data_IF_068087140851
#
_entry.id   IF_068087140851
#
_cell.length_a   1.000
_cell.length_b   1.000
_cell.length_c   1.000
_cell.angle_alpha   90.00
_cell.angle_beta   90.00
_cell.angle_gamma   90.00
#
_symmetry.space_group_name_H-M   'P 1'
#
loop_
_entity.id
_entity.type
_entity.pdbx_description
1 polymer ?
#
# COMPACT_ATOMS: atom_id res chain seq x y z
N UNK A 1 42.77 4.48 76.92
CA UNK A 1 42.55 5.83 76.46
C UNK A 1 43.10 5.67 74.73
N UNK A 2 43.09 4.92 74.19
CA UNK A 2 43.37 4.41 72.40
C UNK A 2 42.26 4.23 72.29
N UNK A 3 41.18 3.80 72.39
CA UNK A 3 40.04 3.36 72.32
C UNK A 3 39.14 4.91 72.18
N UNK A 4 39.17 5.80 72.75
CA UNK A 4 38.16 6.54 72.57
C UNK A 4 38.56 7.66 71.77
N UNK A 5 40.17 7.92 71.18
CA UNK A 5 40.47 8.84 70.52
C UNK A 5 40.07 7.93 68.77
N UNK A 6 40.13 6.58 68.79
CA UNK A 6 39.80 6.26 67.64
C UNK A 6 38.09 6.64 67.13
N UNK A 7 37.34 6.23 67.95
CA UNK A 7 35.98 6.63 67.86
C UNK A 7 35.18 8.00 67.48
N UNK A 8 36.66 8.88 68.36
CA UNK A 8 36.41 10.40 68.05
C UNK A 8 36.38 10.97 66.53
N UNK A 9 37.75 10.04 66.10
CA UNK A 9 38.45 10.40 64.76
C UNK A 9 37.22 9.77 63.80
N UNK A 10 36.51 8.73 64.30
CA UNK A 10 35.53 8.00 63.32
C UNK A 10 34.34 8.98 63.30
N UNK A 11 33.87 9.57 64.17
CA UNK A 11 32.68 10.01 64.38
C UNK A 11 32.79 11.43 63.74
N UNK A 12 33.89 12.20 63.58
CA UNK A 12 34.40 13.56 63.39
C UNK A 12 34.42 13.32 61.52
N UNK A 13 35.07 11.93 60.95
CA UNK A 13 34.88 11.80 59.97
C UNK A 13 33.45 11.64 58.92
N UNK A 14 32.76 10.69 60.00
CA UNK A 14 31.48 10.43 59.46
C UNK A 14 30.55 12.00 59.72
N UNK A 15 30.76 12.97 60.37
CA UNK A 15 30.30 14.12 60.25
C UNK A 15 31.03 15.31 59.25
N UNK A 16 32.08 14.57 58.62
CA UNK A 16 32.69 15.29 57.21
C UNK A 16 32.01 14.92 55.73
N UNK A 17 31.59 13.86 55.85
CA UNK A 17 30.77 13.64 54.95
C UNK A 17 29.67 13.99 54.85
N UNK A 18 29.12 14.97 54.85
CA UNK A 18 28.21 15.73 54.60
C UNK A 18 28.24 16.10 53.15
N UNK A 19 26.94 15.43 52.52
CA UNK A 19 26.81 15.54 50.95
C UNK A 19 26.98 16.76 50.74
N UNK A 20 27.93 17.18 50.19
CA UNK A 20 28.15 18.36 49.23
C UNK A 20 27.46 18.29 47.87
N UNK A 21 25.97 18.01 48.48
CA UNK A 21 25.50 17.69 46.85
C UNK A 21 25.61 19.09 45.88
N UNK A 22 26.62 19.23 45.03
CA UNK A 22 26.61 20.02 44.05
C UNK A 22 25.79 20.53 42.66
N UNK A 23 25.47 21.09 41.72
CA UNK A 23 24.80 20.94 40.96
C UNK A 23 24.92 19.81 40.40
N UNK A 24 23.55 19.05 40.14
CA UNK A 24 23.20 17.68 39.54
C UNK A 24 21.95 17.87 38.52
N UNK A 25 22.46 16.95 37.89
CA UNK A 25 21.28 16.78 36.45
C UNK A 25 20.34 15.29 37.20
N UNK A 26 19.35 15.83 38.04
CA UNK A 26 18.64 14.77 37.95
C UNK A 26 16.86 14.01 37.25
N UNK A 27 17.18 14.72 36.29
CA UNK A 27 16.62 13.76 35.34
C UNK A 27 16.78 11.97 35.07
N UNK A 28 16.36 11.32 34.86
CA UNK A 28 16.59 10.02 34.37
C UNK A 28 17.17 9.91 33.31
N UNK A 29 18.93 9.21 33.58
CA UNK A 29 19.26 8.54 32.03
C UNK A 29 18.74 8.01 31.57
N UNK A 30 18.01 8.11 30.44
CA UNK A 30 17.39 6.83 29.85
C UNK A 30 18.29 6.60 29.19
N UNK A 31 18.57 5.31 28.88
CA UNK A 31 19.53 4.21 28.15
C UNK A 31 19.03 3.90 26.85
N UNK A 32 17.97 4.04 26.46
CA UNK A 32 17.27 4.17 25.19
C UNK A 32 16.96 5.39 24.47
N UNK A 33 16.76 5.35 22.88
CA UNK A 33 16.54 6.39 22.20
C UNK A 33 15.35 6.72 22.59
N UNK A 34 14.97 8.24 22.43
CA UNK A 34 13.60 8.86 22.62
C UNK A 34 13.28 8.77 21.32
N UNK A 35 12.15 7.95 21.17
CA UNK A 35 11.82 7.59 19.76
C UNK A 35 10.07 8.33 19.44
N UNK A 36 10.03 9.47 18.33
CA UNK A 36 8.97 9.99 18.39
C UNK A 36 8.74 9.78 16.57
N UNK A 37 7.48 9.83 16.36
CA UNK A 37 6.68 10.08 14.82
C UNK A 37 7.54 11.86 14.26
N UNK A 38 7.55 11.40 13.24
CA UNK A 38 8.53 12.72 12.23
C UNK A 38 7.00 13.29 12.45
N UNK A 39 6.69 14.88 12.14
CA UNK A 39 5.89 16.07 12.17
C UNK A 39 5.70 15.72 13.63
N UNK A 40 5.55 15.22 14.70
CA UNK A 40 5.19 15.40 16.48
C UNK A 40 6.07 16.11 16.46
N UNK A 41 5.54 16.81 18.09
CA UNK A 41 6.35 17.33 19.26
C UNK A 41 7.19 16.38 19.81
N UNK A 42 8.45 16.83 20.65
CA UNK A 42 8.82 16.19 21.91
C UNK A 42 9.48 16.95 22.67
N UNK A 43 9.92 16.78 23.75
CA UNK A 43 10.43 17.24 24.98
C UNK A 43 11.56 16.35 25.49
N UNK A 44 12.79 17.04 25.16
CA UNK A 44 14.02 16.56 25.99
C UNK A 44 14.14 17.05 26.82
N UNK A 45 13.49 16.07 28.04
CA UNK A 45 14.12 16.27 29.67
C UNK A 45 15.65 16.64 30.16
N UNK A 46 15.50 17.93 30.66
CA UNK A 46 16.75 17.56 31.22
C UNK A 46 16.28 18.71 32.88
N UNK A 47 16.03 18.10 33.77
CA UNK A 47 15.98 18.38 35.17
C UNK A 47 17.28 18.53 35.93
N UNK A 48 17.30 20.02 36.75
CA UNK A 48 18.83 20.13 37.39
C UNK A 48 18.60 20.63 38.86
N UNK A 49 19.27 20.51 40.02
CA UNK A 49 18.81 20.71 41.14
C UNK A 49 20.26 21.66 41.68
N UNK A 50 20.16 23.14 42.50
CA UNK A 50 21.08 23.75 42.85
C UNK A 50 21.70 23.59 44.10
N UNK A 51 22.92 23.51 44.49
CA UNK A 51 23.17 23.48 45.67
C UNK A 51 23.06 25.12 46.54
N UNK A 52 23.67 25.18 47.46
CA UNK A 52 24.22 26.48 48.48
C UNK A 52 25.05 27.39 47.58
N UNK A 53 25.77 26.47 47.42
CA UNK A 53 27.61 26.44 47.18
C UNK A 53 28.03 27.28 45.34
N UNK A 54 26.47 27.19 44.52
CA UNK A 54 26.43 27.37 43.14
C UNK A 54 26.19 28.80 43.50
N UNK A 55 26.99 29.64 43.09
CA UNK A 55 26.96 30.89 43.57
C UNK A 55 27.31 31.78 41.76
N UNK A 56 27.75 31.14 41.09
CA UNK A 56 27.74 32.26 39.43
C UNK A 56 26.46 31.93 38.89
N UNK A 57 26.45 33.16 37.90
CA UNK A 57 25.47 32.98 36.64
C UNK A 57 25.14 31.77 35.99
N UNK A 58 24.59 31.58 36.09
CA UNK A 58 23.26 30.63 35.20
C UNK A 58 23.29 30.43 33.91
N UNK A 59 24.13 29.45 33.29
CA UNK A 59 24.12 29.15 32.04
C UNK A 59 23.92 27.71 31.53
N UNK A 60 22.42 27.65 30.52
CA UNK A 60 22.22 26.53 30.33
C UNK A 60 22.34 26.09 28.90
N UNK A 61 22.93 25.33 28.33
CA UNK A 61 23.38 25.02 26.65
C UNK A 61 22.79 23.69 26.61
N UNK A 62 22.05 23.60 25.24
CA UNK A 62 21.73 22.83 24.14
C UNK A 62 22.48 22.41 23.23
N UNK A 63 22.83 21.40 22.91
CA UNK A 63 23.40 21.22 21.69
C UNK A 63 23.58 20.23 21.23
N UNK A 64 23.31 20.11 19.27
CA UNK A 64 22.98 19.09 19.00
C UNK A 64 25.15 18.30 18.32
N UNK A 65 24.88 17.15 18.87
CA UNK A 65 26.46 16.25 19.22
C UNK A 65 26.53 16.21 17.70
N UNK A 66 27.61 16.61 17.41
CA UNK A 66 28.48 16.40 15.89
C UNK A 66 28.80 14.59 16.08
N UNK A 67 27.99 14.27 14.60
CA UNK A 67 28.74 13.13 14.57
C UNK A 67 29.85 12.24 14.19
N UNK A 68 30.48 13.67 13.48
CA UNK A 68 31.94 13.53 13.62
C UNK A 68 32.81 14.08 14.78
N UNK A 69 33.50 13.97 15.04
CA UNK A 69 34.05 14.27 16.42
C UNK A 69 35.39 14.97 15.86
N UNK A 70 35.60 15.65 14.76
CA UNK A 70 36.69 16.55 14.25
C UNK A 70 35.47 18.23 14.14
N UNK A 71 34.70 17.99 13.88
CA UNK A 71 33.58 18.69 13.61
C UNK A 71 32.77 19.63 15.20
N UNK A 72 33.19 20.49 15.53
CA UNK A 72 31.85 21.29 17.01
C UNK A 72 31.03 21.04 16.83
N UNK A 73 30.34 20.83 17.67
CA UNK A 73 28.67 20.82 18.42
C UNK A 73 28.18 21.86 18.49
N UNK A 74 26.93 21.81 17.50
CA UNK A 74 25.93 22.70 17.10
C UNK A 74 25.12 23.47 18.20
N UNK A 75 25.42 24.97 19.09
CA UNK A 75 24.74 25.35 19.97
C UNK A 75 22.83 25.33 19.52
N UNK A 76 22.16 25.21 19.97
CA UNK A 76 20.91 25.15 19.08
C UNK A 76 19.67 25.85 19.98
N UNK A 77 19.82 25.88 21.60
CA UNK A 77 19.17 27.20 22.29
C UNK A 77 20.47 27.26 23.65
N UNK A 78 20.20 28.66 23.71
CA UNK A 78 20.77 28.51 25.23
C UNK A 78 20.21 29.68 26.00
N UNK A 79 20.64 29.61 27.56
CA UNK A 79 19.87 30.50 28.23
C UNK A 79 21.17 30.93 29.19
N UNK A 80 21.32 32.32 28.98
CA UNK A 80 21.90 33.30 29.13
C UNK A 80 21.68 34.51 30.64
N UNK A 81 22.35 34.68 31.54
CA UNK A 81 21.99 36.30 31.91
C UNK A 81 20.17 36.33 31.82
N UNK A 82 19.75 35.86 32.35
CA UNK A 82 18.63 35.63 32.85
C UNK A 82 17.74 35.95 31.25
N UNK A 83 18.10 35.31 30.40
CA UNK A 83 17.47 35.28 28.74
C UNK A 83 17.75 33.89 28.03
N UNK A 84 16.93 33.65 27.45
CA UNK A 84 16.82 32.27 26.25
C UNK A 84 17.20 33.52 24.89
N UNK A 85 18.17 32.36 24.52
CA UNK A 85 18.86 33.17 22.65
C UNK A 85 18.20 31.53 21.94
N UNK A 86 17.39 31.67 21.31
CA UNK A 86 16.60 30.49 19.88
C UNK A 86 17.07 30.86 18.78
N UNK A 87 17.82 31.90 18.03
CA UNK A 87 18.04 32.18 17.20
C UNK A 87 19.00 31.80 16.25
N UNK A 88 19.72 30.44 16.93
CA UNK A 88 21.04 29.61 16.07
C UNK A 88 20.69 29.08 14.91
N UNK A 89 21.56 29.42 13.87
CA UNK A 89 21.68 28.55 12.78
C UNK A 89 21.78 26.89 12.46
N UNK A 90 20.44 26.49 12.98
CA UNK A 90 20.79 25.00 12.94
C UNK A 90 19.50 24.49 12.25
N UNK A 91 19.35 23.12 12.00
CA UNK A 91 18.39 22.46 11.80
C UNK A 91 17.12 22.26 12.40
N UNK A 92 17.44 22.65 13.49
CA UNK A 92 15.63 22.71 14.48
C UNK A 92 15.60 24.23 14.48
N UNK A 93 16.22 25.25 13.97
CA UNK A 93 16.24 27.08 13.68
C UNK A 93 14.22 27.17 14.07
N UNK A 94 13.93 27.85 15.46
CA UNK A 94 12.74 28.18 15.27
C UNK A 94 11.52 27.26 15.61
N UNK A 95 12.08 26.18 15.68
CA UNK A 95 11.23 24.49 16.27
C UNK A 95 12.38 24.22 17.68
N UNK A 96 12.62 25.15 18.43
CA UNK A 96 13.47 24.64 19.88
C UNK A 96 13.01 25.91 20.89
N UNK A 97 12.13 25.60 21.48
CA UNK A 97 12.10 26.45 22.95
C UNK A 97 12.12 26.00 24.54
N UNK A 98 12.63 26.68 24.96
CA UNK A 98 12.80 26.12 26.68
C UNK A 98 11.56 25.48 26.93
N UNK A 99 11.01 24.56 27.96
CA UNK A 99 10.01 24.03 27.87
C UNK A 99 9.22 24.76 28.99
N UNK A 100 9.99 25.09 30.12
CA UNK A 100 9.67 26.39 31.33
C UNK A 100 10.09 27.78 30.65
N UNK A 101 8.85 28.78 31.02
CA UNK A 101 9.37 29.97 30.63
C UNK A 101 10.19 30.39 31.51
N UNK A 102 10.83 29.91 32.37
CA UNK A 102 11.66 30.13 33.69
C UNK A 102 13.15 29.14 33.92
N UNK A 103 13.95 28.42 33.06
CA UNK A 103 14.60 27.65 33.41
C UNK A 103 15.71 27.72 34.89
N UNK A 104 15.57 28.88 35.22
CA UNK A 104 16.51 28.58 36.22
C UNK A 104 15.51 28.34 37.32
N UNK A 105 14.59 27.55 37.91
CA UNK A 105 13.40 26.86 38.34
C UNK A 105 13.87 25.40 38.48
N UNK A 106 14.87 25.06 38.18
CA UNK A 106 14.92 23.33 37.54
C UNK A 106 14.81 22.59 36.62
N UNK A 107 14.52 23.24 35.72
CA UNK A 107 13.50 23.19 34.18
C UNK A 107 14.31 23.46 33.16
N UNK A 108 15.53 23.02 32.90
CA UNK A 108 16.28 23.19 31.43
C UNK A 108 15.89 22.08 30.10
N UNK A 109 14.69 21.20 30.74
CA UNK A 109 14.21 20.59 29.11
C UNK A 109 13.70 21.88 28.25
N UNK A 110 13.69 21.23 26.96
CA UNK A 110 13.28 21.90 26.00
C UNK A 110 12.16 20.61 24.99
N UNK A 111 11.54 22.07 24.24
CA UNK A 111 10.41 21.06 23.47
C UNK A 111 10.80 21.65 21.73
N UNK A 112 10.76 20.34 20.95
CA UNK A 112 11.55 20.43 19.57
C UNK A 112 9.80 20.61 19.23
N UNK A 113 9.26 21.31 18.25
CA UNK A 113 8.13 21.39 17.40
C UNK A 113 8.53 20.69 15.90
N UNK A 114 7.44 19.79 15.68
CA UNK A 114 7.25 19.36 14.26
C UNK A 114 8.36 18.63 13.85
N UNK A 115 8.94 17.44 14.73
CA UNK A 115 10.63 17.18 14.05
C UNK A 115 10.53 16.51 13.07
N UNK A 116 11.29 16.35 12.29
CA UNK A 116 12.13 15.29 10.61
C UNK A 116 12.86 14.21 11.20
N UNK A 117 12.92 13.92 10.24
CA UNK A 117 13.83 12.43 10.16
C UNK A 117 15.39 13.30 10.43
N UNK A 118 15.78 14.12 9.96
CA UNK A 118 16.98 15.25 10.08
C UNK A 118 17.26 15.56 11.02
N UNK A 119 16.17 15.51 12.11
CA UNK A 119 17.08 15.52 13.58
C UNK A 119 16.80 14.68 14.22
N UNK A 120 17.47 13.43 14.32
CA UNK A 120 17.35 12.38 14.25
C UNK A 120 19.01 12.36 14.84
N UNK A 121 19.74 12.41 15.82
CA UNK A 121 21.02 12.29 16.28
C UNK A 121 21.23 12.37 17.94
N UNK A 122 22.15 12.69 18.51
CA UNK A 122 22.44 12.90 19.89
C UNK A 122 22.53 14.56 20.34
N UNK A 123 21.45 14.88 21.21
CA UNK A 123 21.51 16.09 21.99
C UNK A 123 22.06 16.05 23.66
N UNK A 124 23.01 17.10 23.63
CA UNK A 124 23.54 17.07 25.08
C UNK A 124 22.72 18.36 25.89
N UNK A 125 22.31 18.57 26.57
CA UNK A 125 21.58 19.56 27.99
C UNK A 125 23.01 19.88 29.05
N UNK A 126 23.56 20.98 29.02
CA UNK A 126 24.75 21.28 29.41
C UNK A 126 24.35 22.64 30.54
N UNK A 127 24.64 22.33 31.81
CA UNK A 127 24.13 23.30 32.78
C UNK A 127 25.35 23.78 33.61
N UNK A 128 25.63 24.78 33.33
CA UNK A 128 26.65 25.58 34.29
C UNK A 128 26.76 26.31 35.61
N UNK A 129 26.67 26.37 36.65
CA UNK A 129 26.98 27.60 37.88
C UNK A 129 27.91 27.12 38.91
N UNK A 130 28.49 28.02 38.91
CA UNK A 130 29.94 28.14 39.01
C UNK A 130 29.32 27.51 40.77
N UNK A 131 30.91 26.69 41.15
CA UNK A 131 31.65 25.55 40.63
C UNK A 131 31.67 24.83 40.04
N UNK A 132 30.34 24.57 39.96
CA UNK A 132 29.39 23.22 39.12
C UNK A 132 29.03 23.30 37.91
N UNK A 133 29.34 22.48 36.56
CA UNK A 133 29.32 22.06 35.73
C UNK A 133 28.55 20.77 35.31
N UNK A 134 27.63 19.88 34.97
CA UNK A 134 26.93 19.28 34.56
C UNK A 134 26.36 19.30 33.25
N UNK A 135 26.21 17.76 32.46
CA UNK A 135 25.92 17.67 30.92
C UNK A 135 25.30 16.50 31.16
N UNK A 136 24.37 15.79 30.32
CA UNK A 136 23.52 15.00 30.06
C UNK A 136 22.99 14.96 28.44
N UNK A 137 23.67 13.88 27.87
CA UNK A 137 23.61 13.29 26.63
C UNK A 137 22.26 12.39 26.64
N UNK A 138 20.97 12.27 25.30
CA UNK A 138 20.69 11.69 25.07
C UNK A 138 20.13 11.63 23.43
N UNK A 139 20.02 10.64 22.90
CA UNK A 139 19.52 10.55 22.00
C UNK A 139 18.02 10.30 21.07
N UNK A 140 17.83 11.35 20.37
CA UNK A 140 16.47 11.38 19.48
C UNK A 140 16.17 10.51 18.26
N UNK A 141 15.73 9.74 18.03
CA UNK A 141 14.95 9.30 16.78
C UNK A 141 13.48 9.20 16.43
N UNK A 142 13.94 9.97 15.71
CA UNK A 142 12.48 10.37 14.60
C UNK A 142 11.98 9.21 13.82
N UNK A 143 11.09 8.81 13.60
CA UNK A 143 10.87 8.04 13.10
C UNK A 143 9.50 7.95 11.69
N UNK A 144 9.43 7.28 11.13
CA UNK A 144 8.31 7.52 9.92
C UNK A 144 7.39 6.98 9.94
N UNK A 145 5.77 6.92 10.09
CA UNK A 145 5.00 6.14 10.04
C UNK A 145 5.06 5.40 8.96
N UNK A 146 4.85 4.00 8.95
CA UNK A 146 4.21 3.52 7.87
C UNK A 146 3.07 4.05 7.03
N UNK A 147 3.41 4.22 5.86
CA UNK A 147 2.46 4.53 4.46
C UNK A 147 1.36 3.74 4.38
N UNK A 148 0.25 4.09 3.98
CA UNK A 148 -1.42 2.88 3.81
C UNK A 148 -0.42 2.11 2.83
N UNK A 149 -1.01 0.62 3.51
CA UNK A 149 0.27 -0.07 2.73
C UNK A 149 -0.97 -0.98 1.33
N UNK A 150 -0.37 -0.91 0.70
CA UNK A 150 -1.00 -2.27 -0.62
C UNK A 150 -1.44 -3.49 -0.48
N UNK A 151 -2.29 -3.78 -0.67
CA UNK A 151 -2.96 -4.83 -0.40
C UNK A 151 -3.15 -5.90 -1.47
N UNK A 152 -2.57 -6.71 -1.85
CA UNK A 152 -3.61 -7.57 -3.05
C UNK A 152 -3.08 -8.65 -2.92
N UNK A 153 -3.65 -9.94 -4.14
CA UNK A 153 -3.17 -11.79 -4.21
C UNK A 153 -2.67 -12.01 -5.46
N UNK A 154 -1.59 -12.58 -5.06
CA UNK A 154 -0.75 -13.63 -5.80
C UNK A 154 -1.06 -14.73 -6.13
N UNK A 155 -0.67 -15.45 -7.04
CA UNK A 155 -1.57 -16.69 -7.18
C UNK A 155 -2.81 -17.02 -8.28
N UNK A 156 -2.82 -18.29 -8.05
CA UNK A 156 -4.29 -18.22 -8.84
C UNK A 156 -5.89 -18.52 -7.55
N UNK A 157 -6.72 -17.81 -7.38
CA UNK A 157 -7.68 -17.94 -6.56
C UNK A 157 -9.15 -18.73 -6.97
N UNK A 158 -8.40 -19.67 -7.93
CA UNK A 158 -9.54 -21.02 -7.99
C UNK A 158 -9.03 -21.98 -6.58
N UNK A 159 -10.14 -22.81 -6.25
CA UNK A 159 -10.31 -23.82 -5.45
C UNK A 159 -9.15 -24.77 -5.75
N UNK A 160 -8.78 -25.17 -4.19
CA UNK A 160 -7.53 -26.63 -4.79
C UNK A 160 -6.38 -25.80 -4.98
N UNK A 161 -5.73 -24.45 -4.94
CA UNK A 161 -4.88 -23.55 -5.50
C UNK A 161 -4.06 -22.86 -4.52
N UNK A 162 -2.79 -22.36 -4.34
CA UNK A 162 -2.26 -21.85 -3.57
C UNK A 162 -2.44 -20.69 -3.77
N UNK A 163 -2.61 -19.73 -2.89
CA UNK A 163 -3.28 -18.01 -2.85
C UNK A 163 -2.28 -17.51 -2.10
N UNK A 164 -1.44 -16.51 -2.25
CA UNK A 164 -0.22 -15.83 -1.39
C UNK A 164 -1.28 -14.24 -1.34
N UNK A 165 -1.55 -13.86 -0.22
CA UNK A 165 -2.19 -12.29 0.38
C UNK A 165 -0.89 -11.50 0.89
N UNK A 166 -0.62 -10.42 -0.07
CA UNK A 166 0.88 -9.32 0.30
C UNK A 166 0.00 -7.97 0.65
N UNK A 167 1.08 -8.03 1.43
CA UNK A 167 0.83 -6.62 2.49
C UNK A 167 2.33 -5.59 2.17
N UNK A 168 2.20 -4.47 1.48
CA UNK A 168 3.60 -4.20 1.26
C UNK A 168 3.16 -2.13 1.56
N UNK A 169 4.02 -1.71 2.40
CA UNK A 169 4.06 -0.43 2.63
C UNK A 169 5.55 0.38 2.15
N UNK A 170 5.46 1.32 1.15
CA UNK A 170 6.30 1.85 0.69
C UNK A 170 7.34 2.68 1.34
N UNK A 171 6.46 3.06 1.77
CA UNK A 171 7.28 3.99 3.54
C UNK A 171 7.05 3.57 4.76
N UNK A 172 8.17 4.25 5.48
CA UNK A 172 8.31 3.98 7.23
C UNK A 172 9.33 3.30 7.56
N UNK A 173 9.66 3.73 8.46
CA UNK A 173 10.88 3.78 9.26
C UNK A 173 10.82 2.05 10.23
N UNK A 174 12.27 1.31 9.57
CA UNK A 174 12.31 0.15 10.37
C UNK A 174 12.49 -0.02 11.96
N UNK A 175 12.15 -1.14 12.33
CA UNK A 175 11.67 -2.21 12.13
C UNK A 175 9.99 -2.41 11.80
N UNK A 176 9.91 -2.78 11.02
CA UNK A 176 8.07 -2.71 10.38
C UNK A 176 7.03 -3.99 10.48
N UNK A 177 6.24 -4.31 11.13
CA UNK A 177 5.89 -5.80 11.47
C UNK A 177 4.36 -5.37 10.30
N UNK A 178 4.20 -6.84 9.96
CA UNK A 178 2.28 -6.68 9.45
C UNK A 178 1.85 -8.00 9.80
N UNK A 179 0.56 -7.37 10.20
CA UNK A 179 -0.63 -8.66 10.62
C UNK A 179 -1.51 -8.60 9.75
N UNK A 180 -2.13 -9.69 9.73
CA UNK A 180 -3.28 -9.85 9.14
C UNK A 180 -4.28 -10.73 9.53
N UNK A 181 -5.42 -10.18 9.37
CA UNK A 181 -6.83 -10.97 10.02
C UNK A 181 -7.93 -10.92 8.95
N UNK A 182 -8.95 -12.27 9.25
CA UNK A 182 -10.25 -11.81 8.16
C UNK A 182 -11.21 -11.30 9.07
N UNK A 183 -11.79 -10.32 8.63
CA UNK A 183 -12.95 -9.36 9.07
C UNK A 183 -14.24 -10.08 8.79
N UNK A 184 -14.43 -10.54 8.08
CA UNK A 184 -15.92 -11.58 7.73
C UNK A 184 -15.89 -12.88 8.15
N UNK A 185 -16.75 -13.75 8.43
CA UNK A 185 -16.69 -14.94 9.23
C UNK A 185 -15.91 -15.47 10.27
N UNK A 186 -15.46 -16.22 10.29
CA UNK A 186 -14.74 -16.66 11.46
C UNK A 186 -13.55 -15.91 12.30
N UNK A 187 -13.34 -14.56 11.20
CA UNK A 187 -12.48 -13.85 12.03
C UNK A 187 -11.23 -14.52 12.19
N UNK A 188 -11.14 -15.34 11.89
CA UNK A 188 -9.44 -15.83 12.21
C UNK A 188 -8.98 -16.45 10.54
N UNK A 189 -7.42 -16.59 10.40
CA UNK A 189 -7.12 -17.02 9.42
C UNK A 189 -7.10 -18.42 8.80
N UNK A 190 -7.72 -18.67 7.61
CA UNK A 190 -7.52 -20.46 7.59
C UNK A 190 -6.18 -20.74 7.93
N UNK A 191 -6.91 -22.40 8.54
CA UNK A 191 -5.91 -22.91 9.22
C UNK A 191 -5.06 -23.40 8.59
N UNK A 192 -4.76 -23.31 6.71
CA UNK A 192 -4.01 -23.84 6.26
C UNK A 192 -3.09 -23.11 5.52
N UNK A 193 -3.33 -21.65 6.45
CA UNK A 193 -2.37 -20.40 6.20
C UNK A 193 -1.26 -20.44 6.91
N UNK A 194 0.41 -19.81 6.38
CA UNK A 194 1.06 -19.15 7.12
C UNK A 194 1.51 -17.78 7.19
N UNK A 195 1.67 -17.16 8.01
CA UNK A 195 1.76 -15.88 8.40
C UNK A 195 3.49 -15.90 8.41
N UNK A 196 4.08 -14.73 7.27
CA UNK A 196 4.77 -14.31 7.49
C UNK A 196 5.26 -12.67 8.10
N UNK A 197 5.10 -12.22 9.29
CA UNK A 197 4.72 -10.66 9.28
C UNK A 197 5.54 -10.02 9.12
N UNK A 198 6.79 -10.24 8.50
CA UNK A 198 8.25 -9.19 7.99
C UNK A 198 8.08 -9.17 6.74
N UNK A 199 7.73 -10.18 6.09
CA UNK A 199 7.85 -9.63 4.60
C UNK A 199 6.17 -9.39 4.27
N UNK A 200 5.37 -9.64 5.26
CA UNK A 200 3.49 -9.75 5.15
C UNK A 200 2.96 -10.08 4.23
N UNK A 201 3.50 -10.96 4.39
CA UNK A 201 2.68 -12.29 3.31
C UNK A 201 2.06 -13.31 4.33
N UNK A 202 0.91 -13.67 3.24
CA UNK A 202 0.04 -14.71 3.71
C UNK A 202 -0.06 -15.67 2.59
N UNK A 203 0.43 -17.11 3.35
CA UNK A 203 0.17 -17.81 1.71
C UNK A 203 -1.18 -19.28 2.89
N UNK A 204 -2.32 -18.94 1.84
CA UNK A 204 -2.81 -19.82 1.86
C UNK A 204 -3.17 -21.08 0.73
N UNK A 205 -2.22 -22.46 1.64
CA UNK A 205 -2.13 -23.67 0.88
C UNK A 205 -3.90 -24.05 0.82
N UNK A 206 -3.99 -24.81 -0.96
CA UNK A 206 -5.47 -25.33 -1.29
C UNK A 206 -6.08 -24.33 -0.91
N UNK A 207 -6.44 -23.01 -1.34
CA UNK A 207 -7.59 -22.69 -0.63
C UNK A 207 -9.07 -22.96 -1.23
N UNK A 208 -9.77 -23.10 -0.26
CA UNK A 208 -11.73 -23.47 -0.43
C UNK A 208 -12.04 -22.30 -0.72
N UNK A 209 -13.23 -22.34 -1.05
CA UNK A 209 -14.62 -21.65 -0.60
C UNK A 209 -14.89 -20.70 0.47
N UNK A 210 -14.46 -21.46 1.58
CA UNK A 210 -14.37 -20.65 3.25
C UNK A 210 -13.39 -19.91 3.60
N UNK A 211 -12.12 -19.82 2.45
CA UNK A 211 -11.25 -18.84 2.23
C UNK A 211 -11.44 -17.62 1.98
N UNK A 212 -12.65 -17.53 1.45
CA UNK A 212 -13.18 -16.29 0.91
C UNK A 212 -14.05 -15.75 1.25
N UNK A 213 -13.61 -13.99 1.27
CA UNK A 213 -13.83 -12.86 2.16
C UNK A 213 -13.20 -11.92 2.50
N UNK A 214 -12.84 -10.65 3.15
CA UNK A 214 -12.44 -9.65 3.58
C UNK A 214 -11.01 -10.05 4.57
N UNK A 215 -10.16 -9.15 4.30
CA UNK A 215 -8.71 -9.37 4.76
C UNK A 215 -8.44 -8.02 5.01
N UNK A 216 -7.89 -7.74 6.78
CA UNK A 216 -7.48 -6.83 6.72
C UNK A 216 -5.65 -7.02 7.30
N UNK A 217 -5.01 -6.22 6.51
CA UNK A 217 -3.59 -6.34 6.77
C UNK A 217 -3.23 -4.39 7.85
N UNK A 218 -2.02 -4.96 8.88
CA UNK A 218 -2.23 -3.70 9.28
C UNK A 218 -0.74 -3.68 9.28
N UNK A 219 0.23 -2.81 8.92
CA UNK A 219 1.57 -2.91 8.88
C UNK A 219 1.99 -1.51 10.28
N UNK A 220 3.27 -1.94 10.89
CA UNK A 220 3.18 -1.37 12.11
C UNK A 220 4.78 -1.66 12.22
N UNK A 221 5.09 0.29 12.58
CA UNK A 221 5.71 0.20 13.58
C UNK A 221 6.35 0.93 14.96
N UNK A 222 7.23 1.65 15.37
CA UNK A 222 7.16 1.48 17.11
C UNK A 222 6.32 3.04 16.88
N UNK A 223 6.24 4.04 15.70
CA UNK A 223 5.67 4.85 15.96
C UNK A 223 4.48 5.37 14.98
N UNK A 224 3.61 4.14 14.67
CA UNK A 224 2.41 4.11 14.61
C UNK A 224 1.92 2.98 13.81
N UNK A 225 0.54 2.80 12.79
CA UNK A 225 0.16 1.70 12.02
C UNK A 225 -0.71 2.33 10.84
N UNK A 226 -0.68 1.39 9.85
CA UNK A 226 -1.51 2.14 8.47
C UNK A 226 -2.45 0.78 7.93
N UNK A 227 -3.51 0.56 7.57
CA UNK A 227 -4.32 -0.75 7.19
C UNK A 227 -4.56 -0.36 5.75
N UNK A 228 -4.48 -1.99 5.18
CA UNK A 228 -5.82 -2.05 3.79
C UNK A 228 -6.35 -2.63 3.85
N UNK A 229 -7.40 -3.17 3.10
CA UNK A 229 -8.52 -3.98 2.83
C UNK A 229 -8.45 -5.10 1.65
N UNK A 230 -8.31 -6.37 2.00
CA UNK A 230 -8.20 -7.24 0.36
C UNK A 230 -9.46 -7.98 0.32
N UNK A 231 -10.65 -7.85 -0.14
CA UNK A 231 -11.34 -8.86 -0.82
C UNK A 231 -10.88 -10.09 -1.71
N UNK A 232 -10.78 -11.53 -0.82
CA UNK A 232 -10.73 -12.29 -1.57
C UNK A 232 -11.72 -13.22 -1.91
N UNK A 233 -11.82 -13.67 -3.63
CA UNK A 233 -12.65 -14.44 -3.57
C UNK A 233 -12.11 -16.12 -4.68
N UNK A 234 -12.55 -17.03 -3.89
CA UNK A 234 -12.34 -18.36 -4.23
C UNK A 234 -13.07 -18.69 -5.05
N UNK A 235 -12.85 -19.02 -6.20
CA UNK A 235 -14.16 -19.71 -7.45
C UNK A 235 -13.69 -21.03 -7.65
N UNK A 236 -14.73 -21.66 -7.91
CA UNK A 236 -14.70 -22.92 -7.90
C UNK A 236 -13.73 -23.22 -9.66
N UNK A 237 -13.08 -24.81 -9.29
CA UNK A 237 -12.45 -24.11 -11.10
C UNK A 237 -13.53 -24.36 -12.14
N UNK A 238 -13.27 -24.21 -13.53
CA UNK A 238 -14.51 -24.26 -14.63
C UNK A 238 -14.15 -25.74 -14.79
N UNK A 239 -15.42 -26.09 -15.12
CA UNK A 239 -15.42 -27.07 -15.77
C UNK A 239 -15.07 -27.63 -17.36
N UNK A 240 -14.14 -27.48 -17.48
CA UNK A 240 -13.71 -27.34 -19.25
C UNK A 240 -14.50 -28.79 -19.69
N UNK A 241 -13.67 -29.44 -19.23
CA UNK A 241 -14.01 -31.14 -19.84
C UNK A 241 -15.62 -31.05 -20.29
N UNK A 242 -16.34 -30.67 -19.46
CA UNK A 242 -17.93 -30.44 -19.87
C UNK A 242 -18.28 -29.37 -20.84
N UNK A 243 -17.70 -28.20 -20.98
CA UNK A 243 -17.80 -27.70 -21.96
C UNK A 243 -17.27 -28.11 -23.45
N UNK A 244 -15.99 -28.71 -23.10
CA UNK A 244 -15.60 -29.41 -24.56
C UNK A 244 -16.23 -30.48 -24.94
N UNK A 245 -16.63 -31.38 -24.00
CA UNK A 245 -17.31 -32.63 -24.22
C UNK A 245 -18.78 -32.13 -24.96
N UNK A 246 -19.61 -31.09 -24.32
CA UNK A 246 -21.15 -30.50 -24.98
C UNK A 246 -20.84 -30.20 -26.17
N UNK A 247 -19.78 -29.36 -26.62
CA UNK A 247 -19.63 -28.68 -27.75
C UNK A 247 -19.53 -29.90 -29.33
N UNK A 248 -18.93 -30.82 -28.97
CA UNK A 248 -18.41 -31.99 -29.66
C UNK A 248 -19.60 -32.29 -29.79
N UNK A 249 -20.51 -32.84 -28.68
CA UNK A 249 -22.06 -33.44 -28.94
C UNK A 249 -22.69 -32.78 -29.72
N UNK A 250 -22.78 -31.34 -29.94
CA UNK A 250 -23.74 -30.29 -30.65
C UNK A 250 -22.96 -30.51 -31.81
N UNK A 251 -21.97 -30.41 -32.22
CA UNK A 251 -21.26 -30.19 -33.27
C UNK A 251 -21.63 -31.76 -34.16
N UNK A 252 -21.37 -33.18 -33.41
CA UNK A 252 -22.01 -34.36 -34.04
C UNK A 252 -23.52 -34.30 -34.57
N UNK A 253 -24.07 -34.09 -33.57
CA UNK A 253 -25.61 -33.63 -33.51
C UNK A 253 -26.24 -32.73 -34.72
N UNK A 254 -25.34 -31.79 -35.20
CA UNK A 254 -25.52 -30.77 -36.37
C UNK A 254 -25.49 -31.66 -37.80
N UNK A 255 -24.00 -32.34 -37.25
CA UNK A 255 -23.12 -33.14 -38.42
C UNK A 255 -24.64 -34.04 -38.92
N UNK A 256 -25.13 -34.87 -37.91
CA UNK A 256 -25.74 -35.70 -38.07
C UNK A 256 -27.48 -35.56 -38.89
N UNK A 257 -27.95 -33.95 -38.48
CA UNK A 257 -28.97 -33.62 -38.88
C UNK A 257 -28.89 -33.11 -40.34
N UNK A 258 -27.71 -32.63 -40.55
CA UNK A 258 -27.44 -32.28 -42.19
C UNK A 258 -27.58 -33.40 -43.12
N UNK A 259 -26.65 -34.92 -42.34
CA UNK A 259 -26.74 -35.91 -43.03
C UNK A 259 -28.27 -36.66 -43.75
N UNK A 260 -29.29 -36.86 -42.42
CA UNK A 260 -30.90 -37.48 -42.61
C UNK A 260 -30.90 -36.26 -43.82
N UNK A 261 -30.72 -34.64 -43.24
CA UNK A 261 -31.42 -33.49 -44.65
C UNK A 261 -31.30 -33.96 -46.05
N UNK A 262 -29.76 -34.50 -46.24
CA UNK A 262 -28.83 -34.59 -47.06
C UNK A 262 -29.82 -36.40 -48.24
N UNK A 263 -29.32 -37.20 -47.17
CA UNK A 263 -30.07 -38.34 -47.51
C UNK A 263 -31.22 -38.35 -47.96
N UNK A 264 -32.27 -37.57 -47.18
CA UNK A 264 -33.88 -37.03 -47.76
C UNK A 264 -34.08 -36.54 -48.91
N UNK A 265 -32.94 -35.56 -49.16
CA UNK A 265 -32.79 -34.60 -50.11
C UNK A 265 -32.92 -35.63 -51.70
N UNK A 266 -31.35 -36.50 -51.33
CA UNK A 266 -31.05 -37.56 -52.38
C UNK A 266 -31.88 -38.67 -52.61
N UNK A 267 -32.51 -38.81 -51.64
CA UNK A 267 -33.97 -40.16 -51.92
C UNK A 267 -35.34 -39.47 -52.91
N UNK A 268 -35.56 -38.25 -52.40
CA UNK A 268 -36.70 -37.78 -52.89
C UNK A 268 -36.50 -37.15 -54.60
N UNK A 269 -34.77 -37.03 -54.90
CA UNK A 269 -34.06 -36.70 -55.84
C UNK A 269 -34.38 -37.73 -56.66
N UNK A 270 -33.78 -39.08 -56.01
CA UNK A 270 -34.24 -40.15 -56.52
C UNK A 270 -35.34 -40.75 -56.77
N UNK A 271 -36.72 -40.60 -55.98
CA UNK A 271 -37.94 -40.77 -56.20
C UNK A 271 -38.52 -40.06 -57.94
N UNK A 272 -38.26 -38.60 -57.69
CA UNK A 272 -38.64 -37.57 -58.70
C UNK A 272 -38.04 -38.08 -59.91
N UNK A 273 -36.98 -39.22 -60.40
CA UNK A 273 -35.89 -39.63 -61.16
C UNK A 273 -36.32 -40.84 -62.22
N UNK A 274 -37.22 -41.87 -61.07
CA UNK A 274 -38.32 -43.03 -61.45
C UNK A 274 -39.16 -42.50 -61.69
N UNK A 275 -39.84 -42.02 -61.36
CA UNK A 275 -41.71 -40.89 -61.93
C UNK A 275 -41.31 -40.34 -63.17
N UNK A 276 -40.27 -40.14 -63.54
CA UNK A 276 -39.87 -39.67 -64.65
C UNK A 276 -39.63 -40.38 -65.89
N UNK A 277 -39.13 -41.72 -65.45
CA UNK A 277 -38.91 -43.09 -65.89
C UNK A 277 -39.98 -43.98 -66.67
N UNK A 278 -40.96 -43.79 -65.48
CA UNK A 278 -42.27 -44.49 -65.59
C UNK A 278 -42.77 -43.75 -66.38
N UNK A 279 -43.21 -42.32 -66.66
CA UNK A 279 -43.61 -41.73 -67.32
C UNK A 279 -43.18 -41.05 -68.86
N UNK A 280 -42.11 -41.57 -69.07
CA UNK A 280 -41.42 -41.89 -70.83
C UNK A 280 -41.95 -43.37 -71.36
N UNK A 281 -42.28 -44.28 -70.89
CA UNK A 281 -42.68 -45.52 -71.56
C UNK A 281 -43.83 -46.13 -71.66
N UNK A 282 -44.97 -44.93 -71.12
CA UNK A 282 -46.43 -45.17 -71.75
C UNK A 282 -46.96 -44.08 -72.91
N UNK A 283 -45.89 -44.04 -73.60
CA UNK A 283 -46.32 -43.38 -74.64
C UNK A 283 -45.78 -43.56 -75.84
N UNK A 284 -46.50 -44.87 -76.33
CA UNK A 284 -46.96 -45.38 -77.62
C UNK A 284 -48.38 -46.39 -78.10
N UNK A 285 -49.08 -45.38 -78.88
CA UNK A 285 -50.42 -46.43 -79.37
C UNK A 285 -51.51 -46.53 -78.82
N UNK A 286 -52.47 -45.55 -78.80
CA UNK A 286 -53.48 -44.78 -79.48
C UNK A 286 -54.18 -43.60 -80.30
N UNK A 287 -54.71 -44.05 -81.15
CA UNK A 287 -55.27 -42.52 -82.08
C UNK A 287 -56.69 -42.19 -81.60
N UNK A 288 -56.65 -41.20 -81.83
CA UNK A 288 -58.07 -39.78 -81.56
C UNK A 288 -59.15 -40.42 -81.77
N UNK A 289 -60.32 -40.22 -81.14
CA UNK A 289 -61.95 -40.26 -81.87
C UNK A 289 -62.09 -38.81 -81.43
N UNK A 290 -62.58 -37.99 -82.61
CA UNK A 290 -62.99 -37.18 -83.03
C UNK A 290 -64.15 -36.04 -81.93
N UNK A 291 -64.27 -34.96 -81.74
CA UNK A 291 -65.24 -33.91 -81.62
C UNK A 291 -66.71 -34.22 -81.22
N UNK A 292 -67.05 -33.36 -80.33
CA UNK A 292 -68.41 -32.85 -80.69
C UNK A 292 -68.28 -31.86 -79.23
N UNK A 293 -69.29 -30.93 -79.80
CA UNK A 293 -69.08 -29.58 -79.10
C UNK A 293 -70.48 -29.40 -77.87
N UNK A 294 -70.44 -28.78 -76.86
CA UNK A 294 -71.32 -27.73 -77.03
C UNK A 294 -71.57 -26.93 -75.06
N UNK A 295 -71.46 -26.27 -75.19
CA UNK A 295 -72.13 -25.33 -74.08
C UNK A 295 -72.24 -25.02 -73.06
N UNK A 296 -71.56 -23.70 -72.57
CA UNK A 296 -72.45 -22.94 -71.23
C UNK A 296 -73.21 -23.67 -70.85
N UNK A 297 -72.54 -22.76 -69.26
CA UNK A 297 -73.05 -21.60 -68.70
C UNK A 297 -72.32 -21.51 -67.29
N UNK A 298 -72.11 -19.88 -67.00
CA UNK A 298 -71.47 -19.73 -65.76
C UNK A 298 -72.67 -19.92 -64.80
N UNK A 299 -72.14 -19.73 -63.47
CA UNK A 299 -72.96 -18.71 -62.80
C UNK A 299 -72.20 -18.71 -61.38
N UNK A 300 -71.37 -17.20 -61.20
CA UNK A 300 -71.47 -16.77 -59.84
C UNK A 300 -72.66 -17.17 -58.67
N UNK A 301 -71.88 -16.69 -57.71
CA UNK A 301 -72.75 -16.21 -56.08
C UNK A 301 -71.28 -16.37 -55.34
N UNK A 302 -70.64 -16.01 -54.67
CA UNK A 302 -70.85 -15.16 -53.67
C UNK A 302 -71.72 -15.54 -52.34
N UNK A 303 -70.59 -15.34 -51.43
CA UNK A 303 -71.56 -14.60 -50.03
C UNK A 303 -71.10 -15.86 -48.96
N UNK A 304 -70.71 -15.46 -48.02
CA UNK A 304 -71.18 -15.12 -46.36
C UNK A 304 -70.37 -16.23 -45.09
N UNK A 305 -70.03 -15.36 -44.72
CA UNK A 305 -70.48 -15.28 -42.95
C UNK A 305 -70.59 -16.28 -42.26
N UNK A 306 -69.72 -16.82 -41.52
CA UNK A 306 -69.61 -15.84 -39.61
C UNK A 306 -68.94 -17.11 -39.00
N UNK A 307 -68.18 -16.40 -37.98
CA UNK A 307 -68.24 -15.28 -36.80
C UNK A 307 -68.33 -16.89 -35.59
N UNK A 308 -67.64 -16.69 -34.64
CA UNK A 308 -68.01 -16.50 -32.96
C UNK A 308 -66.78 -17.68 -32.66
N UNK A 309 -65.90 -17.45 -31.93
CA UNK A 309 -66.21 -16.44 -30.70
C UNK A 309 -64.95 -16.96 -29.36
N UNK A 310 -64.42 -16.48 -29.29
CA UNK A 310 -64.59 -15.62 -27.65
C UNK A 310 -63.25 -16.51 -27.18
N UNK A 311 -62.58 -16.47 -26.22
CA UNK A 311 -62.33 -15.72 -25.00
C UNK A 311 -61.02 -15.41 -24.60
N UNK A 312 -60.04 -14.57 -24.27
CA UNK A 312 -59.27 -14.06 -23.36
C UNK A 312 -59.70 -14.46 -22.23
N UNK A 313 -58.94 -14.69 -20.83
CA UNK A 313 -58.11 -13.04 -20.46
C UNK A 313 -56.96 -13.16 -20.00
N UNK A 314 -56.02 -11.90 -19.70
CA UNK A 314 -55.23 -11.32 -18.78
C UNK A 314 -53.75 -11.67 -18.27
N UNK A 315 -53.36 -10.64 -18.56
CA UNK A 315 -52.55 -9.70 -17.92
C UNK A 315 -51.54 -10.29 -17.57
N UNK A 316 -50.20 -9.96 -18.06
CA UNK A 316 -49.60 -9.10 -17.07
C UNK A 316 -48.03 -8.29 -17.88
N UNK A 317 -48.33 -7.41 -17.86
CA UNK A 317 -47.13 -6.25 -17.65
C UNK A 317 -45.69 -6.60 -17.50
N UNK A 318 -44.69 -6.14 -18.86
CA UNK A 318 -43.17 -6.35 -18.80
C UNK A 318 -42.90 -4.74 -19.28
N UNK A 319 -42.20 -3.43 -18.46
CA UNK A 319 -42.10 -3.03 -19.08
C UNK A 319 -40.22 -3.28 -19.70
N UNK A 320 -40.11 -2.62 -21.28
CA UNK A 320 -39.39 -2.68 -21.70
C UNK A 320 -38.38 -1.26 -21.91
N UNK A 321 -37.58 -0.90 -21.43
CA UNK A 321 -37.05 0.34 -21.28
C UNK A 321 -36.00 0.07 -22.40
N UNK A 322 -35.80 0.86 -23.88
CA UNK A 322 -34.93 1.92 -24.56
C UNK A 322 -34.80 2.75 -23.98
N UNK A 323 -32.93 2.92 -24.18
CA UNK A 323 -32.17 4.46 -24.45
C UNK A 323 -32.98 4.99 -25.17
N UNK A 324 -33.22 5.98 -25.03
CA UNK A 324 -33.24 7.24 -26.22
C UNK A 324 -31.86 7.82 -26.41
N UNK A 325 -32.01 8.04 -26.91
CA UNK A 325 -30.70 9.13 -27.30
C UNK A 325 -30.79 10.65 -28.02
N UNK A 326 -30.63 11.30 -26.87
CA UNK A 326 -31.03 13.26 -26.85
C UNK A 326 -29.29 14.02 -27.25
N UNK A 327 -29.88 14.43 -28.24
CA UNK A 327 -28.44 15.02 -28.96
C UNK A 327 -28.33 16.40 -27.55
N UNK A 328 -26.95 16.70 -27.42
CA UNK A 328 -26.80 17.74 -26.81
C UNK A 328 -26.16 18.91 -27.62
N UNK A 329 -27.03 20.14 -27.38
CA UNK A 329 -26.46 21.13 -28.25
C UNK A 329 -25.26 21.89 -27.37
N UNK A 330 -24.17 22.21 -28.46
CA UNK A 330 -23.02 23.05 -28.73
C UNK A 330 -23.09 24.84 -28.12
N UNK A 331 -22.15 25.20 -27.66
CA UNK A 331 -21.27 26.03 -27.13
C UNK A 331 -21.60 25.86 -25.93
N UNK A 332 -20.50 26.11 -25.22
CA UNK A 332 -19.72 27.99 -24.99
C UNK A 332 -17.96 27.61 -24.28
N UNK A 333 -17.13 28.64 -25.41
CA UNK A 333 -16.13 28.27 -25.35
C UNK A 333 -15.24 29.06 -24.11
N UNK A 334 -14.81 27.98 -23.23
CA UNK A 334 -14.02 28.19 -22.50
C UNK A 334 -12.45 28.81 -22.24
N UNK A 335 -11.72 29.72 -22.67
CA UNK A 335 -9.99 29.12 -22.55
C UNK A 335 -9.35 28.63 -22.09
N UNK A 336 -8.87 27.38 -22.82
CA UNK A 336 -7.34 27.08 -22.04
C UNK A 336 -6.01 27.32 -22.33
N UNK A 337 -5.41 27.88 -21.64
CA UNK A 337 -3.73 28.27 -21.64
C UNK A 337 -3.48 26.83 -22.17
N UNK A 338 -2.43 27.09 -23.03
CA UNK A 338 -1.86 25.93 -23.80
C UNK A 338 -0.64 25.00 -22.57
N UNK A 339 -0.97 23.60 -22.61
CA UNK A 339 -0.02 22.77 -21.79
C UNK A 339 1.10 22.71 -22.27
N UNK A 340 2.66 23.38 -21.62
CA UNK A 340 3.63 23.26 -21.93
C UNK A 340 4.05 21.88 -21.83
N UNK A 341 4.22 21.08 -23.14
CA UNK A 341 4.51 19.46 -23.54
C UNK A 341 5.96 19.96 -21.92
N UNK A 342 6.38 18.12 -21.28
CA UNK A 342 7.63 18.33 -20.92
C UNK A 342 9.08 18.19 -22.23
N UNK A 343 9.49 18.75 -21.38
CA UNK A 343 10.71 18.98 -22.49
C UNK A 343 11.85 17.57 -21.45
N UNK A 344 12.10 17.19 -22.59
CA UNK A 344 13.12 16.31 -22.26
C UNK A 344 14.67 16.59 -22.22
N UNK A 345 15.45 16.30 -20.99
CA UNK A 345 16.56 16.56 -21.00
C UNK A 345 17.23 16.53 -22.34
N UNK A 346 18.80 16.96 -22.56
CA UNK A 346 19.13 16.98 -23.51
C UNK A 346 20.43 15.59 -23.38
N UNK A 347 20.76 14.98 -24.35
CA UNK A 347 21.33 13.71 -24.76
C UNK A 347 22.51 13.81 -23.72
N UNK A 348 23.39 13.34 -22.87
CA UNK A 348 24.45 13.78 -22.73
C UNK A 348 25.60 12.95 -23.85
N UNK A 349 25.86 14.41 -24.50
CA UNK A 349 27.38 14.46 -25.59
C UNK A 349 28.24 13.72 -24.73
N UNK A 350 29.00 13.18 -25.56
CA UNK A 350 30.40 12.22 -24.81
C UNK A 350 31.47 13.51 -24.52
N UNK A 351 31.57 13.82 -23.55
CA UNK A 351 32.42 14.62 -23.15
C UNK A 351 33.78 13.98 -22.78
N UNK A 352 34.81 14.41 -24.05
CA UNK A 352 36.53 14.10 -24.03
C UNK A 352 36.89 14.12 -22.77
N UNK A 353 37.85 13.04 -22.24
CA UNK A 353 38.40 13.04 -21.50
C UNK A 353 39.78 14.26 -20.81
N UNK A 354 38.94 15.11 -19.87
CA UNK A 354 40.22 15.74 -18.92
C UNK A 354 40.76 14.90 -18.27
N UNK A 355 42.07 15.76 -18.67
CA UNK A 355 42.98 15.07 -17.76
C UNK A 355 43.38 15.99 -16.31
N UNK A 356 43.41 14.41 -15.58
CA UNK A 356 42.88 15.25 -14.02
C UNK A 356 44.20 15.57 -13.31
N UNK A 357 45.64 15.60 -14.08
CA UNK A 357 46.60 15.83 -13.47
C UNK A 357 46.82 16.86 -13.40
N UNK A 358 46.61 17.82 -13.78
CA UNK A 358 46.77 19.40 -13.89
C UNK A 358 45.74 20.35 -12.30
N UNK A 359 44.83 19.19 -11.78
CA UNK A 359 44.62 19.96 -10.32
C UNK A 359 44.78 19.00 -9.02
N UNK A 360 46.14 18.90 -9.00
CA UNK A 360 46.66 19.02 -7.83
C UNK A 360 46.16 17.53 -6.62
N UNK A 361 45.14 16.29 -7.08
CA UNK A 361 44.56 15.47 -6.76
C UNK A 361 45.89 14.32 -6.80
N UNK A 362 45.72 13.89 -5.43
CA UNK A 362 46.76 12.96 -5.17
C UNK A 362 45.55 11.67 -5.31
N UNK A 363 46.03 10.58 -6.33
CA UNK A 363 45.50 9.13 -6.19
C UNK A 363 45.81 8.21 -4.53
N UNK A 364 44.39 8.15 -4.34
CA UNK A 364 43.82 7.46 -2.91
C UNK A 364 43.81 6.04 -3.77
N UNK A 365 44.72 5.04 -3.67
CA UNK A 365 44.75 3.81 -4.02
C UNK A 365 43.86 3.49 -2.97
N UNK A 366 42.50 2.27 -3.00
CA UNK A 366 41.66 1.70 -2.44
C UNK A 366 42.04 0.49 -2.65
N UNK A 367 42.24 -0.58 -1.36
CA UNK A 367 42.66 -1.97 -1.84
C UNK A 367 41.57 -2.31 -2.27
N UNK A 368 41.62 -3.49 -3.11
CA UNK A 368 40.76 -4.68 -3.31
C UNK A 368 39.69 -5.12 -2.59
N UNK A 369 38.71 -5.52 -2.03
CA UNK A 369 38.68 -6.78 -1.21
C UNK A 369 38.53 -7.92 -2.00
N UNK A 370 38.58 -9.44 -1.18
CA UNK A 370 38.53 -10.37 -2.02
C UNK A 370 37.75 -10.31 -1.03
N UNK A 371 37.15 -11.90 -1.92
CA UNK A 371 35.61 -12.74 -1.85
C UNK A 371 35.68 -13.10 -0.59
N UNK A 372 36.41 -13.20 0.14
CA UNK A 372 36.64 -14.29 1.70
C UNK A 372 36.44 -13.20 2.79
N UNK A 373 36.40 -12.14 2.92
CA UNK A 373 36.02 -11.11 3.89
C UNK A 373 37.39 -10.97 5.04
N UNK A 374 38.50 -11.95 4.38
CA UNK A 374 39.94 -11.28 5.00
C UNK A 374 40.65 -9.79 4.38
N UNK A 375 40.79 -8.92 5.54
CA UNK A 375 42.13 -7.70 5.20
C UNK A 375 43.86 -8.38 5.48
N UNK A 376 44.25 -7.83 3.91
CA UNK A 376 45.93 -8.40 4.22
C UNK A 376 46.39 -6.76 3.87
#
# INVERSE_FOLDING_TARGET
MELSAARLCVSLLSLFAGLTSGLEITSSSASTPTEVASGQSVKLDCQFTLASEDSGPLDIEWSLVASDNQKDDQVIILYSGDRAYEDYDTPVKGRVHFNSPDPKNGDASINVLTVKSTDTGTYQCKVKKAPGVRNKKMQLLVMEKPSKPRCYTEGSTHEGKDVVLRCTSDAGSKPMKYSWEKTTGSKVLPASSVLDPVSGTVNVKNASASASGTYRCTATNRVGAEQCVLDLSVTAIPNTAGIVAGSIIAVLLILLIIAIILFCFCRARNRKKYEKEICNEIREDVPPPKSRASTARSFTVASQRSSLGSMSPSNLHEYALKPQYDKIPSSEEYDRPPSQAPVLPPSAGKMAGYNLSRMGGIPVMVPAQTRDGSIV
#
